data_IF_324300271621
#
_entry.id   IF_324300271621
#
_cell.length_a   1.000
_cell.length_b   1.000
_cell.length_c   1.000
_cell.angle_alpha   90.00
_cell.angle_beta   90.00
_cell.angle_gamma   90.00
#
_symmetry.space_group_name_H-M   'P 1'
#
loop_
_entity.id
_entity.type
_entity.pdbx_description
1 polymer ?
#
# COMPACT_ATOMS: atom_id res chain seq x y z
N UNK A 1 -4.66 3.25 24.93
CA UNK A 1 -4.31 1.70 25.22
C UNK A 1 -3.32 0.92 24.31
N UNK A 2 -3.04 0.68 23.28
CA UNK A 2 -2.00 0.36 22.49
C UNK A 2 -0.54 0.54 23.49
N UNK A 3 0.04 2.05 24.13
CA UNK A 3 0.85 2.25 24.94
C UNK A 3 0.85 1.65 25.98
N UNK A 4 -0.09 1.21 26.94
CA UNK A 4 -0.89 0.32 27.82
C UNK A 4 0.29 -0.87 27.73
N UNK A 5 0.32 -1.18 26.30
CA UNK A 5 0.21 -2.74 25.83
C UNK A 5 2.00 -3.01 25.76
N UNK A 6 2.71 -1.86 25.52
CA UNK A 6 4.27 -1.62 25.51
C UNK A 6 4.56 -0.99 23.64
N UNK A 7 3.32 -0.63 23.23
CA UNK A 7 3.58 0.03 21.76
C UNK A 7 3.85 1.17 21.77
N UNK A 8 5.07 1.51 21.47
CA UNK A 8 5.50 2.95 20.89
C UNK A 8 4.98 3.44 20.32
N UNK A 9 4.55 4.94 20.43
CA UNK A 9 3.84 5.67 19.57
C UNK A 9 4.76 6.36 18.90
N UNK A 10 4.32 6.21 16.86
CA UNK A 10 5.48 7.26 16.15
C UNK A 10 4.13 8.75 15.83
N UNK A 11 4.96 9.67 15.64
CA UNK A 11 4.07 10.62 15.27
C UNK A 11 5.08 11.13 13.86
N UNK A 12 4.04 12.02 13.24
CA UNK A 12 4.78 12.71 11.49
C UNK A 12 3.72 14.10 12.26
N UNK A 13 4.54 15.18 12.37
CA UNK A 13 4.17 16.51 12.55
C UNK A 13 3.11 16.80 13.84
N UNK A 14 3.23 15.53 14.64
CA UNK A 14 2.50 15.79 15.92
C UNK A 14 1.24 14.87 15.77
N UNK A 15 1.01 14.38 14.45
CA UNK A 15 -0.32 13.58 14.37
C UNK A 15 0.82 12.06 14.52
N UNK A 16 -0.13 10.97 15.37
CA UNK A 16 -0.16 9.79 15.75
C UNK A 16 -0.04 9.20 14.17
N UNK A 17 0.86 8.65 13.26
CA UNK A 17 0.37 7.94 12.17
C UNK A 17 1.01 5.94 12.39
N UNK A 18 1.55 5.61 13.45
CA UNK A 18 1.34 4.18 14.38
C UNK A 18 1.50 3.56 15.64
N UNK A 19 2.41 2.81 15.41
CA UNK A 19 3.10 2.37 17.10
C UNK A 19 4.03 1.93 16.53
N UNK A 20 4.82 0.90 17.22
CA UNK A 20 5.95 0.06 16.96
C UNK A 20 5.97 -0.63 18.56
N UNK A 21 6.24 -1.92 18.46
CA UNK A 21 6.97 -2.56 19.18
C UNK A 21 7.98 -3.90 18.80
N UNK A 22 9.29 -3.62 19.66
CA UNK A 22 10.08 -4.31 18.72
C UNK A 22 10.24 -4.47 17.33
N UNK A 23 10.15 -5.71 16.47
CA UNK A 23 9.98 -5.57 15.27
C UNK A 23 9.15 -4.83 14.37
N UNK A 24 7.65 -5.48 15.18
CA UNK A 24 6.35 -4.92 14.54
C UNK A 24 6.05 -3.82 14.29
N UNK A 25 5.36 -3.56 13.24
CA UNK A 25 4.86 -2.31 13.36
C UNK A 25 3.53 -2.00 12.99
N UNK A 26 2.66 -1.27 13.57
CA UNK A 26 1.48 -0.72 12.92
C UNK A 26 1.55 0.54 12.62
N UNK A 27 1.12 0.47 11.49
CA UNK A 27 0.73 2.02 10.52
C UNK A 27 -0.64 2.23 9.90
N UNK A 28 -0.90 3.45 10.22
CA UNK A 28 -2.21 4.41 10.00
C UNK A 28 -2.27 4.33 8.05
N UNK A 29 -3.02 3.78 7.73
CA UNK A 29 -3.28 4.06 6.62
C UNK A 29 -4.28 5.31 5.75
N UNK A 30 -4.76 5.67 4.70
CA UNK A 30 -4.91 6.78 4.52
C UNK A 30 -6.40 6.94 4.69
N UNK A 31 -7.53 6.23 5.14
CA UNK A 31 -8.73 6.21 5.78
C UNK A 31 -8.76 5.86 7.22
N UNK A 32 -7.62 5.37 7.79
CA UNK A 32 -7.23 4.75 8.94
C UNK A 32 -7.77 3.87 9.42
N UNK A 33 -7.11 2.55 8.17
CA UNK A 33 -7.41 1.40 8.53
C UNK A 33 -5.85 1.14 8.99
N UNK A 34 -5.97 0.07 9.90
CA UNK A 34 -5.14 -0.55 10.96
C UNK A 34 -4.23 -1.37 10.21
N UNK A 35 -2.93 -1.45 9.96
CA UNK A 35 -1.81 -2.41 9.08
C UNK A 35 -0.82 -2.84 10.09
N UNK A 36 -0.93 -4.55 9.92
CA UNK A 36 0.11 -5.11 11.14
C UNK A 36 1.69 -5.08 9.97
N UNK A 37 2.72 -4.56 9.78
CA UNK A 37 3.72 -4.87 9.72
C UNK A 37 4.71 -5.93 10.53
N UNK A 38 4.31 -7.37 10.35
CA UNK A 38 4.93 -8.57 11.41
C UNK A 38 6.78 -8.39 10.57
N UNK A 39 7.13 -9.40 11.60
CA UNK A 39 8.71 -9.30 11.42
C UNK A 39 8.90 -10.27 10.57
N UNK A 40 10.29 -10.63 10.03
CA UNK A 40 10.81 -11.89 9.41
C UNK A 40 11.19 -13.35 9.94
N UNK A 41 9.85 -14.29 9.52
CA UNK A 41 9.92 -15.38 10.46
C UNK A 41 10.27 -16.60 9.04
N UNK A 42 10.77 -17.49 10.25
CA UNK A 42 11.63 -18.66 9.58
C UNK A 42 10.52 -20.21 9.23
N UNK A 43 9.52 -19.87 9.44
CA UNK A 43 8.29 -20.51 8.84
C UNK A 43 7.21 -19.83 8.86
N UNK A 44 5.75 -20.76 8.18
CA UNK A 44 4.74 -19.69 8.28
C UNK A 44 3.67 -19.87 9.64
N UNK A 45 4.36 -21.45 10.43
CA UNK A 45 3.64 -21.49 11.31
C UNK A 45 4.00 -20.27 12.33
N UNK A 46 5.32 -19.40 12.50
CA UNK A 46 5.55 -18.39 13.42
C UNK A 46 5.41 -17.54 12.98
N UNK A 47 4.92 -17.09 11.43
CA UNK A 47 3.49 -16.34 11.17
C UNK A 47 2.48 -16.26 11.57
N UNK A 48 1.78 -17.71 11.71
CA UNK A 48 0.28 -17.83 12.13
C UNK A 48 0.28 -17.70 13.45
N UNK A 49 1.45 -17.95 14.69
CA UNK A 49 1.53 -17.24 15.94
C UNK A 49 1.81 -15.75 15.95
N UNK A 50 1.91 -15.04 15.32
CA UNK A 50 2.85 -13.65 15.17
C UNK A 50 0.91 -13.15 15.10
N UNK A 51 0.55 -13.34 13.91
CA UNK A 51 -0.91 -12.69 13.30
C UNK A 51 -2.14 -13.31 14.41
N UNK A 52 -2.38 -14.11 15.21
CA UNK A 52 -3.45 -14.47 15.83
C UNK A 52 -2.93 -14.04 17.09
N UNK A 53 -1.70 -13.87 18.03
CA UNK A 53 -1.17 -12.47 18.78
C UNK A 53 -1.55 -11.78 18.53
N UNK A 54 -1.20 -10.94 17.27
CA UNK A 54 -1.43 -9.32 17.07
C UNK A 54 -3.52 -8.68 17.14
N UNK A 55 -3.96 -10.33 16.68
CA UNK A 55 -5.64 -10.33 16.35
C UNK A 55 -5.95 -9.97 17.74
N UNK A 56 -5.62 -11.11 18.75
CA UNK A 56 -6.42 -11.50 19.86
C UNK A 56 -6.27 -9.75 21.02
N UNK A 57 -4.48 -9.36 20.72
CA UNK A 57 -4.24 -8.42 21.22
C UNK A 57 -5.21 -7.10 20.83
N UNK A 58 -5.28 -6.95 19.38
CA UNK A 58 -6.31 -5.81 18.95
C UNK A 58 -8.19 -6.25 19.34
N UNK A 59 -8.48 -7.13 19.52
CA UNK A 59 -9.64 -7.68 19.64
C UNK A 59 -9.90 -6.93 21.28
N UNK A 60 -8.95 -7.30 22.01
CA UNK A 60 -8.84 -7.40 23.61
C UNK A 60 -9.18 -5.40 23.90
N UNK A 61 -8.36 -4.62 23.06
CA UNK A 61 -8.23 -3.14 22.98
C UNK A 61 -9.54 -2.85 22.61
N UNK A 62 -10.21 -3.11 21.33
CA UNK A 62 -11.61 -2.62 20.56
C UNK A 62 -12.58 -2.72 21.65
N UNK A 63 -12.27 -4.43 22.12
CA UNK A 63 -13.70 -4.71 23.04
C UNK A 63 -13.79 -4.11 23.77
N UNK A 64 -12.82 -3.53 24.57
CA UNK A 64 -12.72 -2.91 25.79
C UNK A 64 -13.34 -1.44 25.53
N UNK A 65 -12.95 -0.87 24.57
CA UNK A 65 -13.71 0.30 24.02
C UNK A 65 -14.82 0.53 23.34
N UNK A 66 -15.95 -1.01 23.36
CA UNK A 66 -17.15 -1.36 22.65
C UNK A 66 -17.14 -0.76 21.55
N UNK A 67 -16.11 -1.30 20.59
CA UNK A 67 -15.65 -1.40 19.27
C UNK A 67 -15.40 -2.66 18.97
N UNK A 68 -15.99 -3.62 17.96
CA UNK A 68 -15.32 -4.34 16.77
C UNK A 68 -14.97 -4.31 16.09
N UNK A 69 -14.19 -5.81 15.62
CA UNK A 69 -13.45 -5.67 14.61
C UNK A 69 -13.66 -6.56 13.35
N UNK A 70 -13.46 -6.03 12.04
CA UNK A 70 -13.67 -7.14 10.73
C UNK A 70 -13.03 -6.93 9.76
N UNK A 71 -12.59 -8.33 9.12
CA UNK A 71 -11.60 -8.09 8.23
C UNK A 71 -12.80 -8.46 7.21
N UNK A 72 -12.85 -7.72 6.70
CA UNK A 72 -13.61 -7.17 4.92
C UNK A 72 -12.51 -6.03 3.91
N UNK A 73 -12.22 -6.94 2.56
CA UNK A 73 -11.84 -6.31 1.82
C UNK A 73 -12.38 -4.64 1.43
N UNK A 74 -13.31 -4.44 1.42
CA UNK A 74 -13.98 -2.83 1.32
C UNK A 74 -15.06 -2.55 2.17
N UNK A 75 -14.90 -1.53 2.57
CA UNK A 75 -16.16 -1.17 3.78
C UNK A 75 -17.08 -0.66 2.56
N UNK A 76 -18.30 -1.34 3.41
CA UNK A 76 -19.67 -1.46 3.03
C UNK A 76 -20.41 -0.67 2.65
N UNK A 77 -20.40 0.62 4.16
CA UNK A 77 -21.63 1.27 4.55
C UNK A 77 -21.01 2.93 4.87
N UNK A 78 -19.97 3.53 4.23
CA UNK A 78 -19.28 4.45 4.34
C UNK A 78 -19.09 4.76 3.05
N UNK A 79 -19.82 5.96 2.66
CA UNK A 79 -19.19 6.92 2.18
C UNK A 79 -17.94 7.19 2.09
N UNK A 80 -17.46 8.01 0.39
CA UNK A 80 -15.93 8.49 0.66
C UNK A 80 -15.50 9.27 1.03
N UNK A 81 -16.69 10.75 1.13
CA UNK A 81 -16.35 11.79 1.60
C UNK A 81 -17.01 11.84 3.05
N UNK A 82 -17.23 10.61 3.56
CA UNK A 82 -17.23 10.52 5.21
C UNK A 82 -16.28 9.76 5.73
N UNK A 83 -14.95 9.31 5.32
CA UNK A 83 -13.87 8.53 5.53
C UNK A 83 -13.28 9.42 6.22
N UNK A 84 -12.72 8.94 7.33
CA UNK A 84 -11.67 9.99 7.96
C UNK A 84 -10.75 9.78 7.36
N UNK A 85 -9.42 10.86 7.16
CA UNK A 85 -8.02 11.30 6.09
C UNK A 85 -7.29 11.27 7.26
N UNK A 86 -6.34 10.56 6.97
CA UNK A 86 -4.78 10.45 7.87
C UNK A 86 -4.25 11.99 6.82
N UNK A 87 -3.73 12.59 7.87
CA UNK A 87 -3.20 13.51 6.85
C UNK A 87 -1.60 13.49 7.18
N UNK A 88 -1.53 13.21 6.01
CA UNK A 88 0.16 13.01 5.69
C UNK A 88 0.32 13.58 4.16
N UNK A 89 1.56 14.29 4.03
CA UNK A 89 1.61 14.74 2.87
C UNK A 89 2.03 13.98 1.63
N UNK A 90 3.25 13.08 1.41
CA UNK A 90 2.17 11.77 0.64
C UNK A 90 0.74 11.49 0.57
N UNK A 91 0.30 11.65 1.37
CA UNK A 91 -0.91 11.10 1.08
C UNK A 91 -2.01 12.34 0.36
N UNK A 92 -2.02 13.31 0.56
CA UNK A 92 -2.36 14.41 -0.14
C UNK A 92 -1.68 14.48 -1.49
N UNK A 93 -0.62 14.35 -1.78
CA UNK A 93 -0.09 14.26 -3.39
C UNK A 93 -0.58 13.01 -3.87
N UNK A 94 -0.76 11.94 -3.10
CA UNK A 94 -1.48 10.89 -3.66
C UNK A 94 -2.71 11.12 -3.94
N UNK A 95 -3.91 11.82 -3.17
CA UNK A 95 -5.55 12.13 -3.59
C UNK A 95 -5.08 13.12 -4.48
N UNK A 96 -4.38 14.15 -4.67
CA UNK A 96 -4.33 14.97 -5.30
C UNK A 96 -4.33 14.45 -6.99
N UNK A 97 -3.57 13.25 -7.24
CA UNK A 97 -3.24 12.36 -8.75
C UNK A 97 -4.35 11.27 -9.09
N UNK A 98 -4.54 10.79 -8.13
CA UNK A 98 -5.52 9.55 -8.40
C UNK A 98 -6.28 10.08 -9.53
N UNK A 99 -7.32 10.73 -9.41
CA UNK A 99 -8.69 11.06 -9.90
C UNK A 99 -7.99 11.49 -11.27
N UNK A 100 -6.99 11.74 -11.86
CA UNK A 100 -6.19 11.99 -12.69
C UNK A 100 -5.83 11.05 -13.98
N UNK A 101 -6.01 10.00 -12.71
CA UNK A 101 -5.18 8.32 -13.76
C UNK A 101 -6.22 7.50 -13.64
N UNK A 102 -7.40 7.51 -13.05
CA UNK A 102 -8.57 6.48 -12.64
C UNK A 102 -9.58 6.95 -11.74
N UNK A 103 -10.22 6.50 -11.70
CA UNK A 103 -11.69 7.05 -11.02
C UNK A 103 -11.99 6.29 -9.77
N UNK A 104 -11.57 4.91 -9.68
CA UNK A 104 -11.45 4.46 -8.06
C UNK A 104 -10.27 4.44 -7.29
N UNK A 105 -9.30 5.61 -7.41
CA UNK A 105 -8.49 5.67 -6.94
C UNK A 105 -8.32 6.12 -5.99
N UNK A 106 -9.23 6.70 -4.85
CA UNK A 106 -9.75 7.27 -3.85
C UNK A 106 -9.90 6.45 -3.16
N UNK A 107 -11.32 5.32 -3.59
CA UNK A 107 -11.72 4.42 -2.82
C UNK A 107 -10.83 3.28 -2.81
N UNK A 108 -9.60 3.13 -3.59
CA UNK A 108 -8.63 2.14 -3.10
C UNK A 108 -7.91 2.39 -2.04
N UNK A 109 -7.27 4.32 -1.98
CA UNK A 109 -6.60 4.72 -0.98
C UNK A 109 -7.17 4.31 0.30
N UNK A 110 -8.74 4.64 0.40
CA UNK A 110 -9.69 5.04 1.84
C UNK A 110 -10.35 3.99 2.22
N UNK A 111 -10.51 3.26 1.25
CA UNK A 111 -12.08 1.96 1.38
C UNK A 111 -11.49 0.68 1.68
N UNK A 112 -10.44 0.04 0.97
CA UNK A 112 -9.98 -1.22 0.74
C UNK A 112 -8.74 -1.03 1.93
N UNK A 113 -8.90 -3.02 2.50
CA UNK A 113 -8.35 -3.51 3.23
C UNK A 113 -7.65 -4.92 2.60
N UNK A 114 -6.29 -5.61 3.07
CA UNK A 114 -5.81 -6.50 2.52
C UNK A 114 -4.95 -7.44 3.35
N UNK A 115 -4.56 -8.30 3.36
CA UNK A 115 -3.77 -9.13 3.66
C UNK A 115 -2.41 -9.06 2.44
N UNK A 116 -1.42 -8.78 2.24
CA UNK A 116 -0.01 -8.64 1.27
C UNK A 116 0.54 -9.61 1.83
N UNK A 117 1.16 -10.50 0.85
CA UNK A 117 1.86 -11.68 0.78
C UNK A 117 3.26 -11.28 0.17
N UNK A 118 4.48 -11.56 0.90
CA UNK A 118 5.78 -10.96 -0.12
C UNK A 118 6.24 -12.59 -0.21
N UNK A 119 7.10 -12.68 -1.07
CA UNK A 119 7.46 -13.41 -1.59
C UNK A 119 9.30 -13.47 -2.50
N UNK A 120 9.79 -14.04 -1.60
CA UNK A 120 11.23 -13.94 -2.32
C UNK A 120 11.61 -14.72 -3.24
N UNK A 121 12.75 -14.45 -4.04
CA UNK A 121 13.52 -14.99 -4.82
C UNK A 121 14.93 -14.70 -4.91
N UNK A 122 15.51 -16.29 -5.46
CA UNK A 122 17.27 -16.79 -4.98
C UNK A 122 18.14 -16.38 -6.52
N UNK A 123 17.09 -15.84 -7.58
CA UNK A 123 17.77 -16.02 -9.02
C UNK A 123 16.52 -15.34 -9.88
N UNK A 124 16.99 -15.04 -11.08
CA UNK A 124 16.72 -14.23 -12.08
C UNK A 124 15.24 -15.49 -12.76
N UNK A 125 15.73 -16.29 -12.56
CA UNK A 125 15.13 -17.45 -13.48
C UNK A 125 13.82 -17.57 -12.20
N UNK A 126 14.32 -17.88 -11.08
CA UNK A 126 13.54 -18.12 -9.62
C UNK A 126 12.34 -16.69 -9.79
N UNK A 127 12.61 -15.24 -9.97
CA UNK A 127 11.79 -14.39 -10.11
C UNK A 127 10.54 -14.73 -11.22
N UNK A 128 11.21 -15.08 -12.32
CA UNK A 128 10.78 -15.62 -13.64
C UNK A 128 9.42 -16.18 -13.23
N UNK A 129 9.75 -17.62 -13.07
CA UNK A 129 9.10 -18.55 -13.04
C UNK A 129 7.89 -18.22 -11.52
N UNK A 130 8.38 -17.40 -10.10
CA UNK A 130 7.20 -16.88 -9.23
C UNK A 130 5.84 -15.74 -10.27
N UNK A 131 6.82 -14.85 -11.01
CA UNK A 131 5.61 -14.19 -11.18
C UNK A 131 4.82 -14.34 -12.29
N UNK A 132 5.43 -15.44 -12.91
CA UNK A 132 4.48 -16.08 -13.90
C UNK A 132 3.35 -17.03 -13.57
N UNK A 133 3.61 -17.67 -12.42
CA UNK A 133 2.95 -18.33 -11.30
C UNK A 133 1.83 -17.61 -10.74
N UNK A 134 2.37 -16.86 -9.76
CA UNK A 134 1.60 -15.64 -9.07
C UNK A 134 0.43 -14.82 -10.02
N UNK A 135 0.61 -14.17 -11.42
CA UNK A 135 0.13 -13.58 -12.36
C UNK A 135 -1.19 -14.83 -12.70
N UNK A 136 -1.02 -16.18 -12.90
CA UNK A 136 -2.12 -16.87 -13.44
C UNK A 136 -2.72 -17.25 -12.09
N UNK A 137 -2.05 -17.44 -10.38
CA UNK A 137 -2.51 -17.20 -9.01
C UNK A 137 -3.85 -16.71 -9.10
N UNK A 138 -3.34 -15.38 -9.59
CA UNK A 138 -4.29 -13.73 -8.74
C UNK A 138 -6.11 -14.00 -9.28
N UNK A 139 -6.67 -14.45 -10.43
CA UNK A 139 -7.67 -14.62 -10.35
C UNK A 139 -7.83 -15.79 -9.48
N UNK A 140 -7.42 -16.78 -9.44
CA UNK A 140 -7.98 -17.63 -8.46
C UNK A 140 -8.00 -17.58 -6.99
N UNK A 141 -6.90 -16.38 -6.34
CA UNK A 141 -7.03 -16.28 -5.58
C UNK A 141 -7.81 -14.78 -5.34
N UNK A 142 -8.00 -14.09 -5.69
CA UNK A 142 -9.48 -13.15 -6.00
C UNK A 142 -10.66 -13.79 -5.55
N UNK A 143 -10.84 -15.21 -6.06
CA UNK A 143 -11.88 -15.16 -6.32
C UNK A 143 -12.19 -15.96 -4.68
N UNK A 144 -11.30 -16.58 -4.53
CA UNK A 144 -11.26 -17.52 -3.40
C UNK A 144 -11.67 -16.84 -1.54
N UNK A 145 -10.60 -15.97 -2.01
CA UNK A 145 -10.60 -14.76 -0.96
C UNK A 145 -11.63 -13.42 -1.22
N UNK A 146 -12.77 -13.02 -2.12
CA UNK A 146 -13.21 -12.62 -2.59
C UNK A 146 -14.36 -12.06 -1.08
N UNK A 147 -14.65 -11.44 -0.18
CA UNK A 147 -14.93 -10.88 1.14
C UNK A 147 -15.21 -8.99 0.71
N UNK A 148 -16.13 -8.45 -0.52
CA UNK A 148 -16.45 -7.34 -0.24
C UNK A 148 -17.94 -7.22 -1.66
N UNK A 149 -18.47 -7.95 -1.56
CA UNK A 149 -20.18 -7.82 -2.23
C UNK A 149 -20.52 -6.81 -1.82
N UNK A 150 -20.49 -5.73 -1.44
CA UNK A 150 -20.90 -4.72 -0.79
C UNK A 150 -20.18 -3.16 -1.13
N UNK A 151 -21.39 -2.65 -1.50
CA UNK A 151 -20.92 -0.68 -1.57
C UNK A 151 -21.67 0.25 -1.71
N UNK A 152 -21.80 0.74 -0.62
CA UNK A 152 -22.75 1.49 -0.35
C UNK A 152 -23.64 1.40 0.00
N UNK A 153 -23.96 0.62 1.02
CA UNK A 153 -25.46 -0.45 1.74
C UNK A 153 -25.85 -1.02 0.43
N UNK A 154 -25.31 -1.31 -0.50
CA UNK A 154 -26.14 -2.36 -1.21
C UNK A 154 -24.77 -3.58 -1.91
N UNK A 155 -25.90 -4.35 -2.35
CA UNK A 155 -25.02 -5.61 -3.01
C UNK A 155 -24.42 -5.44 -4.21
N UNK A 156 -23.12 -5.64 -4.23
CA UNK A 156 -22.79 -4.81 -6.38
C UNK A 156 -22.38 -6.56 -6.77
N UNK A 157 -22.36 -5.94 -7.98
CA UNK A 157 -22.24 -7.10 -8.70
C UNK A 157 -20.88 -8.14 -8.60
N UNK A 158 -20.24 -7.22 -8.27
CA UNK A 158 -18.82 -8.51 -7.58
C UNK A 158 -18.64 -8.59 -6.35
N UNK A 159 -18.14 -9.48 -6.28
CA UNK A 159 -17.91 -11.04 -5.05
C UNK A 159 -16.85 -10.14 -4.39
N UNK A 160 -15.66 -9.37 -5.28
CA UNK A 160 -14.28 -8.79 -4.75
C UNK A 160 -15.00 -7.78 -5.32
N UNK A 161 -15.74 -6.26 -5.05
CA UNK A 161 -15.53 -4.89 -5.15
C UNK A 161 -13.89 -4.39 -5.33
N UNK A 162 -13.24 -4.75 -4.36
CA UNK A 162 -11.86 -4.40 -3.96
C UNK A 162 -11.03 -5.08 -5.44
N UNK A 163 -10.76 -6.17 -5.45
CA UNK A 163 -10.62 -6.61 -6.53
C UNK A 163 -10.94 -5.79 -8.41
N UNK A 164 -12.52 -5.13 -8.62
CA UNK A 164 -12.23 -4.25 -9.40
C UNK A 164 -11.72 -3.03 -9.17
N UNK A 165 -12.01 -2.25 -8.37
CA UNK A 165 -11.30 -1.63 -7.41
C UNK A 165 -9.74 -1.27 -8.23
N UNK A 166 -9.02 -1.96 -8.19
CA UNK A 166 -7.43 -1.93 -8.38
C UNK A 166 -7.78 -2.01 -9.50
N UNK A 167 -8.62 -2.70 -10.86
CA UNK A 167 -8.17 -2.25 -12.02
C UNK A 167 -8.66 -0.83 -13.02
N UNK A 168 -9.16 -0.02 -12.17
CA UNK A 168 -9.62 1.07 -12.13
C UNK A 168 -8.75 2.87 -11.15
N UNK A 169 -7.82 2.08 -10.61
CA UNK A 169 -7.20 2.65 -9.85
C UNK A 169 -5.82 3.84 -10.35
N UNK A 170 -4.75 3.08 -11.10
CA UNK A 170 -3.49 3.56 -12.07
C UNK A 170 -3.12 2.92 -13.22
N UNK A 171 -3.68 2.91 -14.23
CA UNK A 171 -3.49 1.70 -15.31
C UNK A 171 -1.80 1.72 -15.38
N UNK A 172 -0.84 2.48 -15.04
CA UNK A 172 0.28 2.38 -14.94
C UNK A 172 1.47 2.13 -14.10
N UNK A 173 0.39 1.67 -12.97
CA UNK A 173 1.22 0.72 -11.77
C UNK A 173 0.08 -0.43 -11.06
N UNK A 174 -0.93 -0.44 -11.91
CA UNK A 174 -1.98 -1.57 -10.62
C UNK A 174 -2.91 -2.18 -12.36
N UNK A 175 -3.39 -3.41 -11.28
CA UNK A 175 -4.21 -4.09 -12.66
C UNK A 175 -3.28 -5.44 -13.16
N UNK A 176 -3.36 -6.05 -14.47
CA UNK A 176 -2.83 -6.57 -14.85
C UNK A 176 -1.82 -6.56 -15.56
N UNK A 177 -0.24 -6.40 -15.41
CA UNK A 177 0.80 -6.26 -16.10
C UNK A 177 1.07 -6.97 -17.18
N UNK A 178 1.05 -6.98 -18.38
CA UNK A 178 1.25 -7.89 -19.40
C UNK A 178 2.44 -8.74 -19.48
N UNK A 179 3.21 -7.92 -19.14
CA UNK A 179 4.84 -8.43 -19.12
C UNK A 179 5.17 -9.39 -18.21
N UNK A 180 4.32 -9.30 -17.15
CA UNK A 180 4.62 -10.73 -16.27
C UNK A 180 4.24 -12.39 -17.19
N UNK A 181 3.00 -11.96 -17.81
CA UNK A 181 2.92 -12.85 -18.29
C UNK A 181 4.06 -13.26 -19.58
N UNK A 182 4.52 -12.20 -20.68
CA UNK A 182 5.17 -12.92 -21.66
C UNK A 182 6.60 -13.69 -21.60
N UNK A 183 7.15 -11.88 -21.25
CA UNK A 183 8.66 -12.29 -21.18
C UNK A 183 9.66 -11.22 -20.06
N UNK A 184 9.53 -11.85 -18.81
CA UNK A 184 9.87 -11.12 -17.64
C UNK A 184 10.51 -11.40 -17.50
N UNK A 185 11.72 -10.54 -16.96
CA UNK A 185 13.31 -10.06 -16.67
C UNK A 185 13.57 -9.27 -15.54
N UNK A 186 14.41 -9.44 -14.69
CA UNK A 186 15.19 -8.12 -14.10
C UNK A 186 15.02 -7.00 -15.28
N UNK A 187 15.66 -6.90 -15.91
CA UNK A 187 15.74 -5.59 -16.85
C UNK A 187 14.19 -5.03 -17.34
N UNK A 188 13.39 -5.98 -17.54
CA UNK A 188 11.96 -5.44 -18.20
C UNK A 188 11.56 -4.71 -16.83
N UNK A 189 11.66 -5.58 -15.74
CA UNK A 189 11.01 -5.06 -14.74
C UNK A 189 11.64 -3.51 -13.95
N UNK A 190 13.03 -3.40 -14.84
CA UNK A 190 13.54 -2.06 -14.42
C UNK A 190 13.00 -1.36 -14.76
N UNK A 191 12.68 -2.00 -16.32
CA UNK A 191 12.74 -0.58 -17.48
C UNK A 191 10.94 -0.34 -17.21
N UNK A 192 10.12 -0.67 -16.62
CA UNK A 192 8.85 -0.78 -16.43
C UNK A 192 9.26 0.24 -15.01
N UNK A 193 9.42 -0.35 -14.19
CA UNK A 193 9.87 0.98 -13.08
C UNK A 193 10.45 2.28 -13.13
N UNK A 194 11.59 2.17 -14.17
CA UNK A 194 11.77 3.78 -14.40
C UNK A 194 10.90 4.53 -15.47
N UNK A 195 9.86 3.73 -15.98
CA UNK A 195 8.65 4.67 -16.79
C UNK A 195 7.72 4.83 -16.00
N UNK A 196 7.16 4.14 -14.87
CA UNK A 196 5.75 4.70 -13.98
C UNK A 196 6.24 6.25 -13.88
N UNK A 197 5.18 6.51 -13.55
CA UNK A 197 5.17 8.15 -13.21
C UNK A 197 5.34 7.93 -11.77
N UNK A 198 5.80 9.13 -10.95
CA UNK A 198 6.02 8.90 -9.62
C UNK A 198 4.71 10.12 -8.86
N UNK A 199 5.28 9.52 -7.67
CA UNK A 199 3.60 10.39 -6.66
C UNK A 199 4.93 11.93 -6.15
N UNK A 200 5.71 11.31 -5.46
CA UNK A 200 6.39 12.17 -5.15
C UNK A 200 8.27 11.87 -4.71
N UNK A 201 8.92 12.38 -4.42
CA UNK A 201 10.68 11.62 -3.93
C UNK A 201 10.28 12.27 -2.57
N UNK A 202 11.23 11.64 -1.26
CA UNK A 202 11.59 12.01 -0.29
C UNK A 202 13.41 12.04 -0.18
N UNK A 203 13.85 13.72 0.28
CA UNK A 203 14.64 13.84 0.85
C UNK A 203 14.89 14.02 2.54
N UNK A 204 15.29 13.42 2.98
CA UNK A 204 16.07 13.94 4.31
C UNK A 204 14.17 13.19 4.75
N UNK A 205 13.30 14.96 5.32
CA UNK A 205 12.63 14.61 6.07
C UNK A 205 11.65 14.95 5.02
N UNK A 206 11.71 15.83 4.05
CA UNK A 206 11.14 16.55 2.75
C UNK A 206 10.30 15.54 1.94
N UNK A 207 9.27 15.93 1.53
CA UNK A 207 8.05 15.05 0.78
C UNK A 207 8.09 15.99 -0.15
N UNK A 208 8.87 15.98 -1.38
CA UNK A 208 9.04 16.82 -2.79
C UNK A 208 7.65 15.87 -3.79
N UNK A 209 7.11 17.04 -4.50
CA UNK A 209 5.97 17.03 -5.43
C UNK A 209 6.32 16.34 -6.40
N UNK A 210 6.17 15.15 -6.95
CA UNK A 210 6.94 14.83 -8.41
C UNK A 210 5.63 14.06 -9.19
N UNK A 211 4.67 14.42 -9.22
CA UNK A 211 3.40 13.83 -9.79
C UNK A 211 3.44 13.98 -11.35
N UNK A 212 3.23 12.61 -12.09
CA UNK A 212 3.62 12.40 -13.58
C UNK A 212 4.73 12.58 -14.23
N UNK A 213 6.07 12.74 -12.97
CA UNK A 213 7.00 12.38 -13.59
C UNK A 213 7.79 11.52 -13.68
N UNK A 214 8.57 10.76 -14.83
CA UNK A 214 8.51 9.10 -14.68
C UNK A 214 10.07 9.77 -14.16
N UNK A 215 10.28 8.19 -13.17
CA UNK A 215 11.93 8.24 -12.72
C UNK A 215 13.00 8.08 -13.50
N UNK A 216 12.50 7.74 -15.04
CA UNK A 216 13.70 7.86 -15.80
C UNK A 216 14.03 9.23 -16.47
N UNK A 217 13.15 10.08 -16.30
CA UNK A 217 13.27 11.68 -17.07
C UNK A 217 13.86 12.45 -15.25
N UNK A 218 13.27 11.94 -14.85
CA UNK A 218 14.14 12.41 -12.77
C UNK A 218 15.30 12.45 -12.83
N UNK A 219 16.26 11.12 -13.02
CA UNK A 219 17.43 10.63 -13.52
C UNK A 219 18.09 11.63 -14.35
N UNK A 220 17.80 11.76 -15.65
CA UNK A 220 17.94 12.40 -16.61
C UNK A 220 17.80 13.89 -16.36
N UNK A 221 17.03 14.75 -16.03
CA UNK A 221 16.83 16.24 -15.42
C UNK A 221 17.62 16.32 -14.15
N UNK A 222 17.48 15.69 -13.20
CA UNK A 222 18.56 15.77 -12.21
C UNK A 222 20.30 15.35 -12.61
N UNK A 223 20.71 15.09 -13.16
CA UNK A 223 22.18 15.01 -13.75
C UNK A 223 22.41 16.48 -14.88
N UNK A 224 21.04 17.08 -15.29
CA UNK A 224 21.49 18.98 -15.43
C UNK A 224 20.96 19.59 -14.35
N UNK A 225 20.50 19.08 -13.14
CA UNK A 225 20.41 19.90 -12.02
C UNK A 225 21.83 20.05 -11.27
N UNK A 226 22.17 18.83 -11.46
CA UNK A 226 23.47 18.84 -10.79
C UNK A 226 25.08 19.26 -11.31
N UNK A 227 24.81 19.93 -12.62
CA UNK A 227 25.53 20.64 -13.41
C UNK A 227 25.43 21.67 -13.51
N UNK A 228 24.50 22.34 -12.22
CA UNK A 228 24.45 23.96 -12.40
C UNK A 228 24.52 24.10 -10.81
N UNK A 229 24.90 23.63 -9.73
CA UNK A 229 25.11 23.86 -8.24
C UNK A 229 24.90 25.10 -8.26
N UNK A 230 23.79 25.74 -7.69
CA UNK A 230 23.54 26.75 -6.83
C UNK A 230 24.01 27.19 -5.57
N UNK A 231 24.93 27.33 -5.00
CA UNK A 231 26.21 27.34 -3.64
C UNK A 231 24.67 27.43 -2.33
N UNK A 232 23.45 27.89 -2.89
CA UNK A 232 22.27 27.55 -1.82
C UNK A 232 21.58 26.60 -1.86
N UNK A 233 21.90 25.30 -2.43
CA UNK A 233 20.95 24.33 -2.18
C UNK A 233 21.89 23.57 -1.71
N UNK A 234 22.84 23.36 -1.00
CA UNK A 234 23.89 22.38 -0.10
C UNK A 234 24.13 23.32 1.29
N UNK A 235 23.93 23.96 1.67
CA UNK A 235 23.85 24.14 2.89
C UNK A 235 22.35 24.64 3.12
N UNK A 236 22.17 23.33 3.90
CA UNK A 236 21.48 22.99 5.36
C UNK A 236 21.34 21.63 5.99
#
# INVERSE_FOLDING_TARGET
KLKANNWNEVKENGVTIGFKKEKLNITFEPGYQIELSGDTQSNIHQTCIEVNSYLKELKNICTSMGVGIIGIGFIPNVKIEEVPKLEKKRYQIMRDYMPNVGTLGLDMMHRTAATQINIDYTSENDFKKKCKVASCIVPIAATLFSNSPFKDNKLNKFLSNRSYIWQDTDKKRSGLLPFFFENNSFEKYCDFALDVPMYFIQRGKEIIDCKGLSFKKFLVNSCLLYTSPSPRDFTE
#
